data_IF_092419531445
#
_entry.id   IF_092419531445
#
_cell.length_a   1.000
_cell.length_b   1.000
_cell.length_c   1.000
_cell.angle_alpha   90.00
_cell.angle_beta   90.00
_cell.angle_gamma   90.00
#
_symmetry.space_group_name_H-M   'P 1'
#
loop_
_entity.id
_entity.type
_entity.pdbx_description
1 polymer ?
#
# COMPACT_ATOMS: atom_id res chain seq x y z
N UNK A 1 -9.55 -10.44 3.00
CA UNK A 1 -9.71 -9.19 3.30
C UNK A 1 -11.10 -8.70 4.11
N UNK A 2 -11.08 -8.40 5.29
CA UNK A 2 -12.45 -7.79 5.57
C UNK A 2 -13.04 -6.46 5.46
N UNK A 3 -14.38 -6.46 5.20
CA UNK A 3 -14.92 -5.34 4.54
C UNK A 3 -14.38 -3.52 5.02
N UNK A 4 -14.09 -3.83 7.24
CA UNK A 4 -13.85 -2.44 6.84
C UNK A 4 -12.02 -2.48 6.57
N UNK A 5 -11.48 -3.38 6.54
CA UNK A 5 -9.80 -3.73 5.64
C UNK A 5 -9.53 -3.42 4.16
N UNK A 6 -10.50 -3.57 3.34
CA UNK A 6 -10.80 -2.81 2.15
C UNK A 6 -11.15 -1.63 2.37
N UNK A 7 -12.08 -0.93 2.76
CA UNK A 7 -12.21 0.52 2.41
C UNK A 7 -10.78 1.01 2.80
N UNK A 8 -10.31 0.39 4.27
CA UNK A 8 -8.84 1.40 4.36
C UNK A 8 -7.96 1.16 3.24
N UNK A 9 -8.03 0.04 2.43
CA UNK A 9 -7.24 -0.49 1.09
C UNK A 9 -7.28 0.71 0.24
N UNK A 10 -8.85 0.74 0.18
CA UNK A 10 -9.45 1.76 -1.43
C UNK A 10 -8.96 2.97 -0.43
N UNK A 11 -9.27 3.86 0.17
CA UNK A 11 -8.55 5.35 1.17
C UNK A 11 -7.02 5.50 0.26
N UNK A 12 -6.24 4.09 0.65
CA UNK A 12 -4.82 4.32 0.64
C UNK A 12 -4.63 3.86 -0.99
N UNK A 13 -5.02 3.54 -2.03
CA UNK A 13 -4.65 3.27 -3.29
C UNK A 13 -5.28 4.45 -3.86
N UNK A 14 -6.20 5.21 -3.57
CA UNK A 14 -7.02 6.30 -3.94
C UNK A 14 -5.52 7.58 -3.67
N UNK A 15 -5.39 7.65 -2.52
CA UNK A 15 -4.50 8.67 -1.67
C UNK A 15 -3.25 8.54 -2.80
N UNK A 16 -2.41 7.35 -2.95
CA UNK A 16 -1.24 6.60 -3.66
C UNK A 16 -1.44 6.86 -5.10
N UNK A 17 -3.07 7.22 -5.62
CA UNK A 17 -3.17 6.99 -7.29
C UNK A 17 -2.77 5.67 -7.68
N UNK A 18 -2.91 4.88 -7.29
CA UNK A 18 -2.53 3.66 -7.55
C UNK A 18 -4.24 3.21 -8.01
N UNK A 19 -4.08 2.37 -9.57
CA UNK A 19 -4.92 1.68 -9.94
C UNK A 19 -5.13 0.69 -9.09
N UNK A 20 -6.30 0.52 -8.90
CA UNK A 20 -7.33 -0.91 -8.30
C UNK A 20 -8.50 -0.24 -7.58
N UNK A 21 -9.49 -1.28 -7.97
CA UNK A 21 -10.76 -1.23 -7.33
C UNK A 21 -10.93 -2.37 -5.83
N UNK A 22 -11.36 -2.16 -5.16
CA UNK A 22 -11.45 -2.71 -3.92
C UNK A 22 -12.88 -3.55 -3.93
N UNK A 23 -13.08 -4.68 -4.00
CA UNK A 23 -14.60 -5.29 -4.62
C UNK A 23 -14.55 -6.87 -3.58
N UNK A 24 -16.04 -7.32 -3.18
CA UNK A 24 -16.46 -8.26 -2.33
C UNK A 24 -15.75 -9.88 -3.94
N UNK A 25 -15.38 -10.83 -3.53
CA UNK A 25 -15.10 -11.40 -3.69
C UNK A 25 -16.10 -11.87 -4.82
N UNK A 26 -17.21 -11.90 -3.87
CA UNK A 26 -18.86 -12.68 -4.17
C UNK A 26 -19.18 -11.07 -4.19
N UNK A 27 -20.34 -10.83 -5.25
CA UNK A 27 -20.96 -9.49 -5.47
C UNK A 27 -22.30 -10.22 -4.72
N UNK A 28 -22.59 -10.92 -4.81
CA UNK A 28 -24.10 -11.16 -3.98
C UNK A 28 -23.73 -11.42 -2.22
N UNK A 29 -22.43 -11.79 -2.16
CA UNK A 29 -21.34 -12.27 -0.42
C UNK A 29 -20.90 -10.50 -0.09
N UNK A 30 -21.31 -9.60 0.38
CA UNK A 30 -20.56 -8.39 0.70
C UNK A 30 -19.89 -8.29 2.45
N UNK A 31 -20.75 -9.32 2.48
CA UNK A 31 -19.90 -9.81 4.19
C UNK A 31 -19.08 -11.05 3.90
N UNK A 32 -18.55 -11.67 2.55
CA UNK A 32 -17.32 -12.33 2.18
C UNK A 32 -16.30 -11.74 2.12
N UNK A 33 -15.30 -12.31 1.85
CA UNK A 33 -13.61 -11.81 1.38
C UNK A 33 -13.98 -10.97 0.49
N UNK A 34 -12.97 -9.64 0.86
CA UNK A 34 -13.01 -9.08 -0.15
C UNK A 34 -11.74 -9.06 -0.51
N UNK A 35 -11.22 -8.61 -2.26
CA UNK A 35 -9.62 -8.20 -2.72
C UNK A 35 -9.57 -7.21 -3.71
N UNK A 36 -8.26 -7.01 -4.15
CA UNK A 36 -8.07 -5.77 -4.92
C UNK A 36 -8.09 -6.30 -6.19
N UNK A 37 -8.63 -6.32 -7.22
CA UNK A 37 -9.02 -6.03 -9.15
C UNK A 37 -8.29 -5.08 -9.96
N UNK A 38 -8.00 -5.47 -11.01
CA UNK A 38 -7.21 -4.16 -11.97
C UNK A 38 -8.54 -3.51 -12.63
N UNK A 39 -9.76 -3.95 -12.53
CA UNK A 39 -11.01 -3.09 -13.12
C UNK A 39 -12.37 -3.83 -12.06
N UNK A 40 -13.23 -2.72 -12.25
CA UNK A 40 -14.42 -2.60 -11.34
C UNK A 40 -15.15 -3.83 -12.19
N UNK A 41 -14.51 -4.32 -13.34
CA UNK A 41 -15.67 -5.33 -14.31
C UNK A 41 -15.62 -6.63 -13.82
N UNK A 42 -16.97 -7.32 -13.11
CA UNK A 42 -16.44 -8.61 -12.79
C UNK A 42 -16.12 -9.66 -13.11
N UNK A 43 -16.40 -9.27 -15.24
CA UNK A 43 -16.09 -10.68 -16.30
C UNK A 43 -14.82 -10.31 -16.29
N UNK A 44 -14.54 -9.36 -16.59
CA UNK A 44 -12.97 -9.30 -17.15
C UNK A 44 -11.71 -9.01 -16.01
N UNK A 45 -12.11 -8.26 -14.31
CA UNK A 45 -11.29 -8.35 -13.63
C UNK A 45 -10.64 -9.31 -13.14
N UNK A 46 -9.11 -9.05 -13.10
CA UNK A 46 -7.96 -10.09 -12.87
C UNK A 46 -7.68 -9.44 -11.21
N UNK A 47 -7.58 -10.36 -9.88
CA UNK A 47 -6.83 -10.58 -8.61
C UNK A 47 -5.86 -9.62 -8.85
N UNK A 48 -5.31 -8.72 -8.74
CA UNK A 48 -3.85 -7.96 -8.25
C UNK A 48 -3.61 -7.47 -7.14
N UNK A 49 -4.51 -7.87 -6.38
CA UNK A 49 -3.99 -8.10 -4.96
C UNK A 49 -2.58 -7.85 -4.32
N UNK A 50 -2.09 -8.68 -4.70
CA UNK A 50 -0.82 -9.01 -4.84
C UNK A 50 0.05 -8.12 -5.25
N UNK A 51 -0.07 -7.57 -6.64
CA UNK A 51 0.36 -6.50 -7.31
C UNK A 51 0.19 -4.93 -6.44
N UNK A 52 -1.23 -4.64 -6.74
CA UNK A 52 -1.50 -3.71 -5.48
C UNK A 52 -0.48 -3.50 -4.60
N UNK A 53 -0.47 -4.75 -3.50
CA UNK A 53 0.38 -4.88 -2.42
C UNK A 53 1.43 -4.37 -2.53
N UNK A 54 2.21 -4.84 -3.21
CA UNK A 54 3.77 -4.46 -3.94
C UNK A 54 3.50 -3.16 -4.42
N UNK A 55 2.82 -2.47 -5.20
CA UNK A 55 2.81 -0.81 -5.14
C UNK A 55 2.58 -0.45 -4.05
N UNK A 56 1.64 -0.60 -3.19
CA UNK A 56 1.88 0.48 -1.70
C UNK A 56 2.99 0.21 -0.83
N UNK A 57 3.46 -1.22 -1.31
CA UNK A 57 4.55 -1.51 -0.50
C UNK A 57 6.17 -0.65 -1.15
N UNK A 58 6.11 -0.65 -2.32
CA UNK A 58 6.99 -0.06 -2.92
C UNK A 58 7.08 1.44 -2.74
N UNK A 59 5.80 2.64 -3.07
CA UNK A 59 5.82 3.71 -2.23
C UNK A 59 5.95 4.17 -0.54
N UNK A 60 5.63 2.74 0.48
CA UNK A 60 6.31 3.06 1.36
C UNK A 60 7.30 2.38 1.55
N UNK A 61 7.82 1.91 0.77
CA UNK A 61 9.64 1.23 0.74
C UNK A 61 10.17 3.16 0.49
N UNK A 62 9.82 3.73 -0.27
CA UNK A 62 10.30 4.88 -0.41
C UNK A 62 11.19 6.13 1.00
N UNK A 63 10.59 5.75 2.10
CA UNK A 63 10.60 6.41 3.08
C UNK A 63 11.04 5.50 4.61
N UNK A 64 11.80 4.52 4.11
CA UNK A 64 12.32 4.36 6.05
C UNK A 64 13.81 5.35 5.69
N UNK A 65 13.84 6.17 6.48
CA UNK A 65 15.58 6.06 6.60
C UNK A 65 16.16 5.15 6.45
N UNK A 66 16.83 4.90 5.11
CA UNK A 66 18.22 3.88 5.64
C UNK A 66 19.21 4.40 6.82
N UNK A 67 19.37 3.71 7.87
CA UNK A 67 19.68 3.66 8.92
C UNK A 67 21.37 3.68 8.32
N UNK A 68 22.02 4.93 7.00
CA UNK A 68 23.10 5.04 7.16
C UNK A 68 23.80 5.14 8.02
N UNK A 69 24.88 5.18 8.23
CA UNK A 69 25.66 5.46 9.36
C UNK A 69 26.02 7.02 9.30
N UNK A 70 25.54 7.22 10.40
CA UNK A 70 24.93 9.12 10.62
C UNK A 70 26.40 9.48 10.64
N UNK A 71 26.37 10.43 9.16
CA UNK A 71 27.58 11.50 9.07
C UNK A 71 28.12 12.22 10.17
N UNK A 72 29.38 11.72 10.32
CA UNK A 72 29.85 12.35 11.72
C UNK A 72 29.81 14.07 11.96
N UNK A 73 29.51 14.36 13.42
CA UNK A 73 29.47 15.38 13.78
C UNK A 73 31.11 15.66 14.06
N UNK A 74 31.88 16.23 13.45
CA UNK A 74 32.83 16.64 13.82
C UNK A 74 33.02 17.81 15.08
N UNK A 75 33.24 17.78 16.19
CA UNK A 75 33.43 18.29 16.83
C UNK A 75 34.51 19.30 17.26
N UNK A 76 34.65 20.47 17.35
CA UNK A 76 35.86 20.99 17.14
C UNK A 76 36.74 21.27 18.45
N UNK A 77 38.08 20.95 18.51
CA UNK A 77 38.88 20.80 20.24
C UNK A 77 38.79 22.02 20.64
N UNK A 78 38.09 21.92 22.07
CA UNK A 78 37.87 23.03 23.24
C UNK A 78 39.83 23.17 22.90
N UNK A 79 39.90 23.88 23.13
CA UNK A 79 41.43 24.78 23.34
C UNK A 79 40.62 25.35 24.42
N UNK A 80 41.49 25.96 25.65
CA UNK A 80 42.28 26.51 26.61
C UNK A 80 42.16 26.05 27.74
#
# INVERSE_FOLDING_TARGET
MDAQQARRVDAVLRQLNIPGVVAPEDPDNPAGPWRVYDSADYRTRHDVTADALAAVAATFSDDGPAAGPQRGFVLPPSGT
#
